data_IF_408277152585
#
_entry.id   IF_408277152585
#
_cell.length_a   1.000
_cell.length_b   1.000
_cell.length_c   1.000
_cell.angle_alpha   90.00
_cell.angle_beta   90.00
_cell.angle_gamma   90.00
#
_symmetry.space_group_name_H-M   'P 1'
#
loop_
_entity.id
_entity.type
_entity.pdbx_description
1 polymer ?
#
# COMPACT_ATOMS: atom_id res chain seq x y z
N UNK A 1 -65.75 -18.31 6.13
CA UNK A 1 -65.36 -17.84 5.10
C UNK A 1 -64.28 -16.85 5.77
N UNK A 2 -62.78 -16.56 6.28
CA UNK A 2 -61.99 -15.47 7.15
C UNK A 2 -60.47 -15.62 6.16
N UNK A 3 -60.74 -14.36 5.86
CA UNK A 3 -59.33 -14.15 4.77
C UNK A 3 -58.27 -14.06 5.48
N UNK A 4 -57.47 -15.08 5.15
CA UNK A 4 -56.06 -15.18 6.00
C UNK A 4 -55.05 -14.15 5.27
N UNK A 5 -55.60 -12.50 5.47
CA UNK A 5 -54.47 -11.48 4.75
C UNK A 5 -53.21 -11.87 4.96
N UNK A 6 -52.12 -12.35 4.31
CA UNK A 6 -51.13 -12.13 4.38
C UNK A 6 -49.96 -11.59 5.00
N UNK A 7 -49.50 -11.25 5.80
CA UNK A 7 -48.44 -10.77 7.17
C UNK A 7 -47.33 -10.94 6.39
N UNK A 8 -46.94 -12.18 5.53
CA UNK A 8 -45.30 -12.30 4.70
C UNK A 8 -45.26 -11.61 4.01
N UNK A 9 -46.43 -10.63 3.30
CA UNK A 9 -46.08 -9.33 2.36
C UNK A 9 -45.44 -7.86 2.67
N UNK A 10 -45.74 -7.58 4.01
CA UNK A 10 -45.65 -6.62 4.77
C UNK A 10 -43.92 -6.40 5.28
N UNK A 11 -43.40 -7.71 5.30
CA UNK A 11 -41.82 -7.52 6.17
C UNK A 11 -40.89 -7.44 5.20
N UNK A 12 -41.36 -7.79 3.78
CA UNK A 12 -39.94 -8.07 3.01
C UNK A 12 -39.77 -6.75 1.91
N UNK A 13 -40.56 -5.86 2.41
CA UNK A 13 -40.47 -4.09 1.45
C UNK A 13 -39.55 -2.95 2.50
N UNK A 14 -39.21 -3.80 3.25
CA UNK A 14 -38.30 -2.79 4.37
C UNK A 14 -36.63 -2.88 4.41
N UNK A 15 -35.90 -3.84 3.27
CA UNK A 15 -34.58 -4.14 3.58
C UNK A 15 -33.92 -3.34 2.19
N UNK A 16 -34.56 -2.94 1.44
CA UNK A 16 -33.87 -2.03 0.04
C UNK A 16 -33.75 -0.91 -0.09
N UNK A 17 -33.63 -0.10 0.63
CA UNK A 17 -33.06 1.47 0.66
C UNK A 17 -32.43 1.57 1.60
N UNK A 18 -30.80 1.05 1.75
CA UNK A 18 -29.92 1.91 2.00
C UNK A 18 -29.69 1.85 0.68
N UNK A 19 -29.36 3.33 0.12
CA UNK A 19 -28.87 3.78 -1.18
C UNK A 19 -27.08 4.10 -0.27
N UNK A 20 -26.38 3.04 -0.41
CA UNK A 20 -25.00 3.01 -0.26
C UNK A 20 -24.70 4.46 -0.75
N UNK A 21 -24.32 5.06 0.91
CA UNK A 21 -24.10 6.74 0.26
C UNK A 21 -22.46 6.71 -0.41
N UNK A 22 -22.71 6.83 -2.02
CA UNK A 22 -21.29 7.05 -2.56
C UNK A 22 -21.06 8.55 -2.15
N UNK A 23 -20.22 8.53 -0.88
CA UNK A 23 -19.96 9.36 -0.69
C UNK A 23 -19.01 9.85 -1.60
N UNK A 24 -18.72 11.46 -2.56
CA UNK A 24 -17.70 11.66 -3.41
C UNK A 24 -16.80 11.92 -2.56
N UNK A 25 -15.69 11.15 -3.40
CA UNK A 25 -14.31 11.49 -3.09
C UNK A 25 -13.89 13.21 -2.69
N UNK A 26 -13.41 13.52 -1.42
CA UNK A 26 -13.14 14.52 -0.51
C UNK A 26 -11.48 14.58 -1.03
N UNK A 27 -10.51 15.85 -0.99
CA UNK A 27 -9.53 16.29 -0.85
C UNK A 27 -9.10 16.06 0.72
N UNK A 28 -8.85 15.50 1.56
CA UNK A 28 -8.69 15.95 2.84
C UNK A 28 -7.19 16.14 3.51
N UNK A 29 -7.08 16.78 4.48
CA UNK A 29 -5.69 16.95 5.08
C UNK A 29 -4.90 17.10 6.43
N UNK A 30 -4.29 16.00 6.71
CA UNK A 30 -3.86 16.06 8.24
C UNK A 30 -3.61 16.83 8.59
N UNK A 31 -4.27 17.46 9.60
CA UNK A 31 -3.79 18.81 10.30
C UNK A 31 -3.16 18.44 11.89
N UNK A 32 -3.75 17.53 12.85
CA UNK A 32 -2.72 17.39 13.58
C UNK A 32 -3.58 18.09 15.36
N UNK A 33 -4.74 18.58 14.49
CA UNK A 33 -5.71 19.67 15.48
C UNK A 33 -5.82 19.12 17.23
N UNK A 34 -6.03 17.49 17.06
CA UNK A 34 -6.74 16.99 18.16
C UNK A 34 -5.52 16.82 19.45
N UNK A 35 -4.31 16.95 18.71
CA UNK A 35 -3.13 16.88 19.69
C UNK A 35 -3.04 15.05 20.00
N UNK A 36 -3.94 14.77 19.58
CA UNK A 36 -3.89 12.47 19.82
C UNK A 36 -2.69 11.85 18.83
N UNK A 37 -2.55 12.41 17.53
CA UNK A 37 -2.01 11.89 16.48
C UNK A 37 -2.59 10.47 15.85
N UNK A 38 -3.61 10.37 16.35
CA UNK A 38 -4.79 9.30 15.62
C UNK A 38 -5.34 9.58 14.69
N UNK A 39 -5.30 8.76 13.18
CA UNK A 39 -5.73 8.44 12.50
C UNK A 39 -7.72 8.52 12.43
N UNK A 40 -8.29 8.19 13.31
CA UNK A 40 -9.74 8.13 13.51
C UNK A 40 -10.32 9.20 14.34
N UNK A 41 -9.61 10.18 14.23
CA UNK A 41 -10.15 11.66 15.62
C UNK A 41 -9.97 12.55 14.24
N UNK A 42 -11.57 13.16 13.96
CA UNK A 42 -11.85 13.61 12.83
C UNK A 42 -11.20 15.14 13.24
N UNK A 43 -10.97 15.54 14.55
CA UNK A 43 -10.47 16.97 14.56
C UNK A 43 -9.16 16.71 14.29
N UNK A 44 -8.34 15.83 13.53
CA UNK A 44 -7.35 15.99 13.08
C UNK A 44 -7.51 16.06 12.07
N UNK A 45 -8.35 15.93 10.89
CA UNK A 45 -8.81 16.43 9.45
C UNK A 45 -9.32 17.56 9.23
N UNK A 46 -8.83 18.48 8.38
CA UNK A 46 -8.95 20.12 7.74
C UNK A 46 -10.79 19.80 7.24
N UNK A 47 -11.10 18.38 7.09
CA UNK A 47 -12.49 18.41 7.00
C UNK A 47 -13.65 18.68 8.25
N UNK A 48 -13.07 18.27 9.52
CA UNK A 48 -13.93 17.63 10.55
C UNK A 48 -14.13 16.16 10.54
N UNK A 49 -13.67 15.29 9.70
CA UNK A 49 -14.04 14.00 9.33
C UNK A 49 -12.33 12.92 9.08
N UNK A 50 -13.15 11.76 9.46
CA UNK A 50 -12.09 10.89 9.10
C UNK A 50 -12.25 10.77 7.39
N UNK A 51 -10.94 10.54 7.07
CA UNK A 51 -10.52 9.82 5.91
C UNK A 51 -11.62 8.11 5.51
N UNK A 52 -12.30 8.07 4.54
CA UNK A 52 -13.28 7.01 3.95
C UNK A 52 -12.85 6.61 2.82
N UNK A 53 -13.00 5.91 2.33
CA UNK A 53 -13.01 4.73 1.20
C UNK A 53 -13.09 6.00 -0.04
N UNK A 54 -11.74 5.65 -1.02
CA UNK A 54 -11.55 6.92 -2.78
C UNK A 54 -11.27 8.48 -2.28
N UNK A 55 -11.10 8.84 -0.95
CA UNK A 55 -10.81 10.00 -0.17
C UNK A 55 -9.25 10.03 -0.90
N UNK A 56 -8.68 11.51 -0.96
CA UNK A 56 -7.35 11.84 -1.95
C UNK A 56 -6.78 12.53 -0.25
N UNK A 57 -5.96 11.79 0.37
CA UNK A 57 -5.73 11.87 2.14
C UNK A 57 -4.10 12.93 1.45
N UNK A 58 -3.83 14.08 1.86
CA UNK A 58 -2.84 14.84 2.42
C UNK A 58 -2.39 14.36 3.83
N UNK A 59 -1.01 14.00 4.10
CA UNK A 59 -0.01 13.88 4.73
C UNK A 59 0.97 14.60 5.03
N UNK A 60 0.69 15.92 5.65
CA UNK A 60 2.19 17.01 4.89
C UNK A 60 3.21 16.71 5.76
N UNK A 61 4.33 17.43 5.54
CA UNK A 61 5.75 17.16 6.39
C UNK A 61 5.79 17.34 7.47
N UNK A 62 6.09 16.44 8.13
CA UNK A 62 6.72 16.70 9.86
C UNK A 62 5.56 16.67 10.81
N UNK A 63 4.13 16.13 10.05
CA UNK A 63 3.02 15.23 10.25
C UNK A 63 3.40 14.26 10.85
N UNK A 64 2.99 13.55 12.33
CA UNK A 64 2.53 12.01 12.84
C UNK A 64 1.45 11.29 13.05
N UNK A 65 1.35 10.55 12.35
CA UNK A 65 0.04 10.16 12.35
C UNK A 65 0.22 8.10 12.26
N UNK A 66 -1.07 8.16 13.20
CA UNK A 66 -1.26 6.46 13.95
C UNK A 66 -2.76 5.63 13.21
N UNK A 67 -2.62 5.07 12.49
CA UNK A 67 -3.49 4.02 11.74
C UNK A 67 -3.25 2.95 12.19
N UNK A 68 -3.98 2.73 13.51
CA UNK A 68 -4.06 1.08 14.36
C UNK A 68 -4.75 0.46 14.23
N UNK A 69 -6.36 0.00 13.64
CA UNK A 69 -7.28 -0.58 13.36
C UNK A 69 -7.87 -0.77 12.10
N UNK A 70 -8.86 -1.60 11.74
CA UNK A 70 -9.40 -1.42 10.36
C UNK A 70 -8.97 -1.88 9.40
N UNK A 71 -9.66 -1.37 8.26
CA UNK A 71 -9.25 -0.94 6.61
C UNK A 71 -9.73 0.65 5.85
N UNK A 72 -9.14 0.57 5.45
CA UNK A 72 -9.68 1.93 4.85
C UNK A 72 -8.91 1.98 3.33
N UNK A 73 -9.49 2.45 1.93
CA UNK A 73 -8.64 2.13 0.82
C UNK A 73 -8.83 4.02 0.58
N UNK A 74 -7.60 4.51 0.28
CA UNK A 74 -7.12 5.85 -0.12
C UNK A 74 -6.21 6.54 -0.81
N UNK A 75 -6.29 7.47 -1.65
CA UNK A 75 -5.58 7.58 -2.43
C UNK A 75 -4.77 8.73 -1.49
N UNK A 76 -3.52 8.23 -1.42
CA UNK A 76 -2.46 8.59 -0.79
C UNK A 76 -1.53 9.17 -0.69
N UNK A 77 -1.25 10.76 -0.60
CA UNK A 77 0.03 11.80 -0.59
C UNK A 77 0.37 11.86 0.46
N UNK A 78 1.57 11.48 0.78
CA UNK A 78 2.73 11.31 2.03
C UNK A 78 3.75 12.03 1.86
N UNK A 79 4.06 12.96 2.91
CA UNK A 79 5.20 13.44 2.97
C UNK A 79 5.44 13.96 4.06
N UNK A 80 4.82 13.62 5.27
CA UNK A 80 4.92 13.17 7.08
C UNK A 80 5.33 11.66 7.19
N UNK A 81 5.28 11.13 8.72
CA UNK A 81 5.15 9.49 8.98
C UNK A 81 4.02 9.13 9.29
N UNK A 82 4.07 7.77 8.48
CA UNK A 82 2.39 7.92 8.59
C UNK A 82 2.99 5.75 9.60
N UNK A 83 2.03 5.87 11.02
CA UNK A 83 2.66 4.51 11.50
C UNK A 83 1.16 3.58 10.89
N UNK A 84 1.65 2.56 10.24
CA UNK A 84 0.13 1.33 10.16
C UNK A 84 0.25 0.68 11.12
N UNK A 85 0.09 0.92 12.37
CA UNK A 85 0.71 -0.17 13.75
C UNK A 85 -0.49 -1.64 13.43
N UNK A 86 -1.85 -1.08 12.91
CA UNK A 86 -2.44 -2.69 13.00
C UNK A 86 -3.11 -2.34 12.16
N UNK A 87 -4.54 -3.53 11.75
CA UNK A 87 -5.30 -3.06 10.62
C UNK A 87 -4.66 -3.58 8.75
N UNK A 88 -5.04 -2.85 7.98
CA UNK A 88 -4.76 -2.49 6.31
C UNK A 88 -4.69 -1.63 6.02
N UNK A 89 -3.80 -0.64 5.57
CA UNK A 89 -4.54 0.74 4.65
C UNK A 89 -3.94 0.11 3.37
N UNK A 90 -4.97 0.67 2.62
CA UNK A 90 -5.18 0.16 1.22
C UNK A 90 -4.71 1.47 0.52
N UNK A 91 -3.73 1.38 -0.27
CA UNK A 91 -4.04 2.71 -1.93
C UNK A 91 -4.63 2.22 -2.70
N UNK A 92 -5.95 3.17 -2.78
CA UNK A 92 -7.05 2.74 -3.94
C UNK A 92 -6.69 3.00 -5.49
N UNK A 93 -7.59 2.58 -5.96
CA UNK A 93 -7.13 3.37 -7.57
C UNK A 93 -7.24 4.53 -8.02
N UNK A 94 -5.71 4.92 -8.64
CA UNK A 94 -5.51 6.22 -8.37
C UNK A 94 -4.03 6.65 -8.44
N UNK A 95 -3.66 7.45 -8.10
CA UNK A 95 -2.20 8.15 -7.27
C UNK A 95 -1.96 8.20 -6.23
N UNK A 96 -1.34 7.41 -5.53
CA UNK A 96 -0.66 7.53 -4.43
C UNK A 96 1.00 7.57 -4.49
N UNK A 97 1.67 8.95 -3.47
CA UNK A 97 2.84 8.90 -3.34
C UNK A 97 3.14 8.85 -1.78
N UNK A 98 4.73 8.72 -1.87
CA UNK A 98 5.57 8.91 -0.45
C UNK A 98 6.81 9.33 -1.21
N UNK A 99 7.08 11.11 -0.39
CA UNK A 99 7.92 12.28 -1.07
C UNK A 99 8.73 12.02 0.12
N UNK A 100 8.63 12.14 1.24
CA UNK A 100 9.35 12.26 2.29
C UNK A 100 8.53 11.25 3.62
N UNK A 101 9.66 11.36 4.94
CA UNK A 101 8.65 10.97 5.86
C UNK A 101 9.19 9.30 5.88
N UNK A 102 8.00 8.77 6.41
CA UNK A 102 8.04 7.36 6.38
C UNK A 102 6.65 6.77 6.34
N UNK A 103 6.55 5.81 6.03
CA UNK A 103 5.59 4.30 5.82
C UNK A 103 5.74 3.51 6.83
N UNK A 104 5.10 2.99 8.00
CA UNK A 104 6.03 2.28 9.02
C UNK A 104 4.68 1.45 9.89
N UNK A 105 5.35 0.59 10.76
CA UNK A 105 4.14 -0.35 11.93
C UNK A 105 4.40 -2.00 10.81
N UNK A 106 3.33 -2.03 11.80
CA UNK A 106 2.76 -3.84 11.75
C UNK A 106 1.37 -4.36 10.79
N UNK A 107 0.95 -3.76 10.34
CA UNK A 107 -0.47 -3.59 9.89
C UNK A 107 0.24 -3.42 7.95
N UNK A 108 -0.89 -4.58 7.61
CA UNK A 108 -0.60 -4.36 5.78
C UNK A 108 -0.48 -3.01 5.11
N UNK A 109 -0.09 -2.56 4.03
CA UNK A 109 0.14 -1.64 2.89
C UNK A 109 -0.13 -2.02 2.01
N UNK A 110 -1.35 -1.72 1.42
CA UNK A 110 -1.83 -2.74 0.05
C UNK A 110 -1.99 -1.32 -1.29
N UNK A 111 -1.20 -1.75 -2.01
CA UNK A 111 -1.33 -1.18 -3.43
C UNK A 111 -2.29 -2.04 -4.06
N UNK A 112 -3.73 -1.69 -4.12
CA UNK A 112 -4.77 -2.11 -4.81
C UNK A 112 -4.80 -1.99 -6.27
N UNK A 113 -5.56 -3.05 -7.11
CA UNK A 113 -5.65 -3.41 -8.61
C UNK A 113 -5.92 -1.70 -9.15
N UNK A 114 -5.06 -1.35 -10.27
CA UNK A 114 -5.13 -0.23 -10.43
C UNK A 114 -4.98 1.14 -10.00
N UNK A 115 -4.17 0.63 -8.93
CA UNK A 115 -3.39 1.66 -8.00
C UNK A 115 -1.55 1.66 -8.48
N UNK A 116 -1.46 3.35 -8.22
CA UNK A 116 -0.13 3.96 -8.60
C UNK A 116 1.16 4.04 -7.36
N UNK A 117 1.32 3.78 -6.96
CA UNK A 117 2.59 4.18 -5.56
C UNK A 117 3.65 4.64 -6.37
N UNK A 118 4.18 5.93 -6.06
CA UNK A 118 5.29 6.55 -6.35
C UNK A 118 6.14 6.85 -4.96
N UNK A 119 6.81 5.97 -5.06
CA UNK A 119 7.64 6.51 -3.99
C UNK A 119 9.21 6.79 -4.15
N UNK A 120 9.33 8.37 -4.12
CA UNK A 120 10.41 9.21 -4.50
C UNK A 120 11.19 9.79 -3.43
N UNK A 121 10.89 9.25 -1.98
CA UNK A 121 11.43 10.30 -0.70
C UNK A 121 11.05 9.42 0.38
N UNK A 122 11.79 9.57 1.71
CA UNK A 122 11.20 9.06 2.74
C UNK A 122 11.63 7.51 2.89
N UNK A 123 11.25 6.18 4.25
CA UNK A 123 11.44 5.00 4.49
C UNK A 123 10.30 4.35 4.46
N UNK A 124 10.49 3.13 3.60
CA UNK A 124 8.74 1.94 3.60
C UNK A 124 9.80 1.18 4.78
N UNK A 125 8.95 1.17 5.58
CA UNK A 125 10.36 0.11 7.17
C UNK A 125 8.65 -0.81 7.81
N UNK A 126 9.22 -1.47 8.64
CA UNK A 126 8.44 -2.50 9.83
C UNK A 126 7.87 -4.04 9.62
N UNK A 127 7.24 -4.21 9.80
CA UNK A 127 6.99 -5.55 9.98
C UNK A 127 5.78 -5.96 9.39
N UNK A 128 5.05 -5.45 9.28
CA UNK A 128 4.05 -5.68 8.09
C UNK A 128 4.23 -5.72 6.57
N UNK A 129 3.32 -6.02 6.15
CA UNK A 129 3.63 -6.57 4.43
C UNK A 129 3.78 -5.56 3.61
N UNK A 130 4.17 -5.07 2.43
CA UNK A 130 4.21 -4.29 1.68
C UNK A 130 3.55 -5.50 0.35
N UNK A 131 2.29 -5.00 -0.09
CA UNK A 131 1.19 -5.87 -1.18
C UNK A 131 1.31 -4.86 -2.60
N UNK A 132 1.56 -5.44 -3.42
CA UNK A 132 1.23 -4.69 -4.99
C UNK A 132 0.32 -5.75 -5.56
N UNK A 133 -1.12 -5.31 -5.27
CA UNK A 133 -1.97 -6.09 -6.20
C UNK A 133 -1.70 -6.57 -7.63
N UNK A 134 -2.57 -7.87 -8.66
CA UNK A 134 -2.64 -7.56 -9.81
C UNK A 134 -2.76 -6.44 -10.25
N UNK A 135 -2.34 -6.14 -11.71
CA UNK A 135 -2.34 -4.37 -12.60
C UNK A 135 -1.91 -3.36 -11.51
N UNK A 136 -1.60 -3.54 -10.40
CA UNK A 136 -1.13 -2.82 -9.15
C UNK A 136 0.72 -2.11 -9.58
N UNK A 137 1.22 -0.88 -9.43
CA UNK A 137 2.47 -0.39 -9.99
C UNK A 137 2.88 0.27 -8.73
N UNK A 138 3.72 -0.28 -7.99
CA UNK A 138 5.04 0.29 -7.28
C UNK A 138 6.28 1.11 -8.27
N UNK A 139 6.21 2.42 -8.14
CA UNK A 139 7.63 3.11 -8.76
C UNK A 139 8.45 3.28 -7.95
N UNK A 140 9.63 2.84 -7.64
CA UNK A 140 10.80 2.78 -6.53
C UNK A 140 11.47 3.62 -7.53
N UNK A 141 11.41 5.10 -7.10
CA UNK A 141 12.01 6.12 -7.56
C UNK A 141 12.71 6.71 -6.42
N UNK A 142 13.32 6.24 -5.23
CA UNK A 142 14.22 6.94 -4.29
C UNK A 142 15.29 5.74 -4.39
N UNK A 143 16.44 6.50 -4.48
CA UNK A 143 18.16 5.17 -4.16
C UNK A 143 17.92 4.95 -2.28
N UNK A 144 17.08 3.83 -1.91
CA UNK A 144 16.31 3.34 -0.69
C UNK A 144 16.29 2.17 -0.43
N UNK A 145 15.88 1.65 0.82
CA UNK A 145 15.83 0.16 1.43
C UNK A 145 14.68 0.16 1.50
N UNK A 146 13.54 -0.84 0.73
CA UNK A 146 12.61 -1.12 1.58
C UNK A 146 12.30 -2.43 2.89
N UNK A 147 12.33 -1.81 3.83
CA UNK A 147 12.30 -2.72 4.99
C UNK A 147 11.23 -3.39 5.57
N UNK A 148 10.63 -4.06 4.40
CA UNK A 148 9.30 -4.89 4.66
C UNK A 148 8.96 -5.86 4.09
N UNK A 149 8.54 -7.13 4.30
CA UNK A 149 8.28 -8.27 3.50
C UNK A 149 7.62 -7.60 2.60
N UNK A 150 7.65 -7.67 1.13
CA UNK A 150 6.97 -7.58 -0.17
C UNK A 150 6.36 -8.95 -0.76
N UNK A 151 5.02 -8.27 -1.17
CA UNK A 151 4.76 -9.43 -1.94
C UNK A 151 4.24 -8.92 -3.22
N UNK A 152 4.28 -9.22 -4.31
CA UNK A 152 4.50 -8.70 -5.65
C UNK A 152 3.63 -9.79 -6.87
N UNK A 153 2.37 -9.43 -6.78
CA UNK A 153 1.31 -9.53 -7.92
C UNK A 153 1.19 -8.76 -9.04
N UNK A 154 1.71 -7.39 -8.98
CA UNK A 154 1.45 -6.35 -9.79
C UNK A 154 2.96 -5.98 -10.61
N UNK A 155 3.41 -4.82 -10.58
CA UNK A 155 4.42 -4.66 -11.11
C UNK A 155 5.45 -3.60 -9.97
N UNK A 156 6.34 -4.19 -10.02
CA UNK A 156 7.72 -3.23 -9.11
C UNK A 156 9.12 -2.59 -10.15
N UNK A 157 8.81 -1.20 -10.36
CA UNK A 157 9.05 -0.82 -11.39
C UNK A 157 10.16 0.19 -10.55
N UNK A 158 11.64 -0.06 -11.06
CA UNK A 158 12.83 0.51 -9.98
C UNK A 158 13.46 1.26 -11.28
N UNK A 159 13.39 2.96 -10.90
CA UNK A 159 13.95 3.52 -11.80
C UNK A 159 15.00 4.55 -10.87
N UNK A 160 14.46 4.29 -9.52
CA UNK A 160 16.39 4.66 -9.14
C UNK A 160 16.58 3.37 -7.96
N UNK A 161 18.17 3.29 -7.64
CA UNK A 161 18.33 2.33 -7.39
C UNK A 161 17.83 1.60 -5.66
N UNK A 162 16.93 0.43 -5.82
CA UNK A 162 16.27 0.11 -4.88
C UNK A 162 17.01 -1.38 -3.90
N UNK A 163 16.94 -1.05 -2.36
CA UNK A 163 17.63 -2.47 -1.79
C UNK A 163 16.47 -3.29 -1.29
N UNK A 164 15.73 -4.35 -1.14
CA UNK A 164 15.28 -5.16 -0.88
C UNK A 164 15.66 -5.87 0.66
N UNK A 165 15.40 -5.87 1.66
CA UNK A 165 15.93 -6.06 2.94
C UNK A 165 15.07 -7.01 3.67
N UNK A 166 13.49 -7.63 3.72
CA UNK A 166 12.63 -7.92 4.78
C UNK A 166 12.49 -9.29 4.02
N UNK A 167 12.94 -9.67 2.49
CA UNK A 167 12.12 -10.83 1.54
C UNK A 167 11.21 -10.26 0.62
N UNK A 168 11.16 -11.14 0.09
CA UNK A 168 10.04 -10.68 -1.22
C UNK A 168 9.60 -12.25 -1.81
N UNK A 169 8.09 -12.07 -2.39
CA UNK A 169 7.35 -13.42 -2.96
C UNK A 169 6.51 -12.99 -3.82
N UNK A 170 6.27 -13.94 -4.87
CA UNK A 170 4.72 -13.66 -5.57
C UNK A 170 5.47 -13.74 -7.27
N UNK A 171 4.31 -13.30 -7.74
CA UNK A 171 4.07 -13.60 -9.68
C UNK A 171 3.84 -12.38 -10.25
N UNK A 172 4.23 -11.43 -9.66
CA UNK A 172 4.76 -10.21 -10.40
C UNK A 172 5.54 -9.73 -11.01
N UNK A 173 5.98 -8.75 -11.43
CA UNK A 173 7.01 -8.45 -12.34
C UNK A 173 7.88 -7.13 -11.41
N UNK A 174 9.48 -8.05 -11.98
CA UNK A 174 10.26 -6.45 -11.48
C UNK A 174 10.97 -6.30 -12.16
N UNK A 175 11.03 -4.95 -12.70
CA UNK A 175 11.46 -4.16 -13.80
C UNK A 175 12.86 -3.28 -13.72
N UNK A 176 13.91 -3.94 -13.73
CA UNK A 176 15.26 -2.86 -12.73
C UNK A 176 15.31 -2.10 -14.09
N UNK A 177 15.73 -0.89 -14.32
CA UNK A 177 16.23 0.12 -15.57
C UNK A 177 17.75 0.25 -15.64
N UNK A 178 17.34 0.55 -16.39
CA UNK A 178 19.14 0.49 -17.24
C UNK A 178 19.96 1.77 -16.24
N UNK A 179 20.84 1.09 -15.88
CA UNK A 179 21.77 1.91 -14.57
C UNK A 179 21.45 1.88 -13.64
N UNK A 180 20.25 0.87 -13.16
CA UNK A 180 19.51 0.82 -11.67
C UNK A 180 20.02 -0.40 -11.51
N UNK A 181 20.56 -0.58 -9.76
CA UNK A 181 20.51 -1.83 -9.24
C UNK A 181 19.36 -2.42 -8.36
N UNK A 182 19.27 -3.45 -8.56
CA UNK A 182 18.05 -4.27 -7.06
C UNK A 182 18.90 -4.90 -6.26
N UNK A 183 19.87 -4.72 -5.15
CA UNK A 183 19.69 -5.10 -4.23
C UNK A 183 19.10 -6.41 -3.50
N UNK A 184 19.13 -7.55 -3.61
CA UNK A 184 18.61 -8.70 -2.22
C UNK A 184 19.55 -8.56 -1.21
N UNK A 185 19.30 -7.95 0.24
CA UNK A 185 19.88 -8.37 0.88
C UNK A 185 18.91 -8.50 2.74
N UNK A 186 19.57 -8.06 3.64
CA UNK A 186 19.13 -8.43 4.70
C UNK A 186 18.86 -10.21 5.31
N UNK A 187 18.34 -10.49 6.22
CA UNK A 187 18.19 -12.01 6.31
C UNK A 187 17.26 -12.64 5.71
N UNK A 188 16.40 -11.40 4.72
CA UNK A 188 14.98 -11.93 4.10
C UNK A 188 15.03 -13.23 2.99
N UNK A 189 14.19 -13.81 2.94
CA UNK A 189 13.70 -14.61 1.57
C UNK A 189 13.48 -14.41 0.44
N UNK A 190 14.22 -14.58 -0.27
CA UNK A 190 13.23 -14.26 -1.86
C UNK A 190 12.71 -15.50 -2.50
N UNK A 191 11.65 -15.48 -2.69
CA UNK A 191 10.98 -16.51 -4.04
C UNK A 191 10.39 -15.72 -4.81
N UNK A 192 11.15 -15.63 -6.16
CA UNK A 192 10.82 -15.21 -6.93
C UNK A 192 10.91 -16.34 -8.53
N UNK A 193 10.51 -17.39 -7.97
CA UNK A 193 10.72 -18.69 -8.75
C UNK A 193 9.26 -18.60 -9.95
N UNK A 194 8.24 -17.44 -9.62
CA UNK A 194 7.00 -17.04 -10.63
C UNK A 194 7.01 -16.05 -10.67
N UNK A 195 7.60 -15.00 -10.25
CA UNK A 195 8.07 -13.89 -11.07
C UNK A 195 8.75 -13.60 -11.89
N UNK A 196 8.23 -12.87 -12.85
CA UNK A 196 8.85 -12.15 -13.99
C UNK A 196 10.06 -11.10 -13.57
N UNK A 197 11.45 -11.35 -13.78
CA UNK A 197 12.42 -10.51 -13.41
C UNK A 197 13.03 -9.62 -14.68
N UNK A 198 12.65 -8.88 -15.34
CA UNK A 198 13.71 -8.21 -16.30
C UNK A 198 14.22 -6.93 -15.73
N UNK A 199 15.30 -7.44 -16.21
CA UNK A 199 17.20 -6.91 -15.68
C UNK A 199 16.96 -6.18 -16.68
N UNK A 200 17.55 -4.71 -16.89
CA UNK A 200 18.07 -3.67 -18.12
C UNK A 200 19.51 -3.17 -16.96
N UNK A 201 19.69 -3.09 -15.91
CA UNK A 201 21.03 -2.52 -15.06
C UNK A 201 21.43 -3.95 -14.42
N UNK A 202 21.21 -3.61 -12.87
CA UNK A 202 22.50 -4.54 -12.19
C UNK A 202 21.10 -5.64 -10.72
N UNK A 203 21.37 -6.76 -11.08
CA UNK A 203 20.78 -7.35 -9.79
C UNK A 203 21.96 -8.26 -8.92
N UNK A 204 21.55 -7.80 -7.55
CA UNK A 204 23.12 -7.95 -6.91
C UNK A 204 22.22 -8.57 -5.74
N UNK A 205 22.80 -9.89 -5.28
CA UNK A 205 22.52 -10.27 -4.40
C UNK A 205 23.98 -10.55 -3.33
N UNK A 206 23.43 -10.47 -2.03
CA UNK A 206 23.74 -10.27 -1.16
C UNK A 206 24.41 -11.77 -0.49
N UNK A 207 25.43 -12.20 0.55
CA UNK A 207 25.97 -12.91 1.27
C UNK A 207 24.81 -12.91 2.14
N UNK A 208 23.89 -11.51 2.73
CA UNK A 208 23.59 -12.06 3.93
C UNK A 208 22.24 -12.45 3.83
N UNK A 209 21.80 -12.61 2.34
CA UNK A 209 20.28 -12.99 2.34
C UNK A 209 20.33 -14.47 2.83
N UNK A 210 18.81 -14.81 3.27
CA UNK A 210 19.06 -16.59 4.36
C UNK A 210 18.22 -17.67 2.64
N UNK A 211 17.79 -16.54 1.80
CA UNK A 211 17.49 -17.56 0.03
C UNK A 211 17.33 -16.69 -0.97
N UNK A 212 17.17 -17.09 -2.35
CA UNK A 212 17.34 -16.57 -2.74
C UNK A 212 16.57 -17.65 -4.32
N UNK A 213 15.63 -17.87 -4.69
CA UNK A 213 15.10 -18.25 -5.52
C UNK A 213 14.72 -17.74 -6.42
N UNK A 214 15.34 -18.07 -8.22
CA UNK A 214 14.42 -18.01 -9.34
C UNK A 214 14.23 -18.82 -10.04
N UNK A 215 13.15 -18.15 -11.42
CA UNK A 215 12.41 -19.22 -12.08
C UNK A 215 13.69 -19.91 -13.02
N UNK A 216 13.63 -21.16 -13.21
CA UNK A 216 14.76 -21.46 -14.20
C UNK A 216 14.98 -21.38 -15.53
N UNK A 217 14.39 -20.12 -15.92
CA UNK A 217 13.86 -18.92 -17.14
C UNK A 217 14.59 -18.10 -17.32
N UNK A 218 15.12 -17.54 -15.93
CA UNK A 218 15.85 -15.99 -15.88
C UNK A 218 16.89 -15.74 -16.76
N UNK A 219 16.80 -14.59 -17.59
CA UNK A 219 17.79 -14.10 -18.29
C UNK A 219 17.67 -12.60 -17.90
N UNK A 220 19.08 -12.12 -17.93
CA UNK A 220 19.61 -11.29 -18.25
C UNK A 220 19.86 -10.61 -19.58
N UNK A 221 19.44 -9.26 -19.69
CA UNK A 221 19.59 -8.82 -21.07
C UNK A 221 20.18 -7.33 -21.06
#
# INVERSE_FOLDING_TARGET
MKKIISIALCFLMVFMLCPSAVFAASTITWTGSADDGSWYTAGNWDLNQVPVDNDYVLIPESSVVDYTYGETSVMLNCAGNLTVSGGALKLASGNSSLTNGKLDGAGDITITEGGNFLWSGGSIEGLGRLIIENKANLYANASSSLDRYLVNSGSLLITDSLRLTGGAEGDGNFNIQEGQILELGGSGTYDLSSSNVSNMGTLRILNTCTSVQFNSTYTQQ
#
